data_IF_276998474036
#
_entry.id   IF_276998474036
#
_cell.length_a   1.000
_cell.length_b   1.000
_cell.length_c   1.000
_cell.angle_alpha   90.00
_cell.angle_beta   90.00
_cell.angle_gamma   90.00
#
_symmetry.space_group_name_H-M   'P 1'
#
loop_
_entity.id
_entity.type
_entity.pdbx_description
1 polymer ?
#
# COMPACT_ATOMS: atom_id res chain seq x y z
N UNK A 1 25.88 -0.13 -38.14
CA UNK A 1 24.37 -0.30 -37.38
C UNK A 1 22.96 -0.08 -37.82
N UNK A 2 22.46 -0.77 -38.30
CA UNK A 2 21.16 -0.59 -39.13
C UNK A 2 20.22 0.35 -38.25
N UNK A 3 20.41 1.30 -38.27
CA UNK A 3 19.23 2.24 -37.87
C UNK A 3 18.01 1.73 -37.73
N UNK A 4 17.22 0.98 -38.78
CA UNK A 4 15.80 0.46 -38.60
C UNK A 4 15.68 -0.49 -37.67
N UNK A 5 16.63 -1.80 -38.02
CA UNK A 5 17.36 -2.66 -37.31
C UNK A 5 17.19 -2.45 -35.46
N UNK A 6 17.62 -1.23 -35.52
CA UNK A 6 18.14 -1.15 -34.16
C UNK A 6 16.47 -0.51 -33.38
N UNK A 7 16.49 0.40 -34.22
CA UNK A 7 15.16 1.02 -33.63
C UNK A 7 13.81 0.23 -33.15
N UNK A 8 13.54 -0.77 -34.66
CA UNK A 8 12.86 -2.00 -34.04
C UNK A 8 13.24 -3.06 -33.16
N UNK A 9 14.22 -3.03 -32.91
CA UNK A 9 14.96 -4.12 -31.41
C UNK A 9 14.52 -3.62 -30.56
N UNK A 10 14.89 -2.29 -30.34
CA UNK A 10 14.14 -1.25 -29.39
C UNK A 10 12.75 -1.20 -28.80
N UNK A 11 12.13 -0.90 -29.70
CA UNK A 11 10.47 -1.49 -29.94
C UNK A 11 9.75 -2.68 -29.19
N UNK A 12 10.67 -3.65 -29.92
CA UNK A 12 10.16 -4.92 -29.52
C UNK A 12 10.66 -5.27 -27.81
N UNK A 13 11.82 -4.85 -27.40
CA UNK A 13 11.88 -4.67 -25.98
C UNK A 13 11.34 -3.72 -25.03
N UNK A 14 10.57 -2.72 -25.04
CA UNK A 14 10.27 -1.81 -24.51
C UNK A 14 8.59 -2.53 -24.79
N UNK A 15 7.86 -3.04 -25.62
CA UNK A 15 6.87 -3.85 -25.70
C UNK A 15 6.78 -4.84 -24.69
N UNK A 16 7.52 -5.72 -24.61
CA UNK A 16 7.96 -6.62 -24.16
C UNK A 16 7.61 -6.46 -22.17
N UNK A 17 8.30 -5.64 -22.18
CA UNK A 17 8.56 -4.77 -21.20
C UNK A 17 7.61 -4.07 -20.21
N UNK A 18 6.66 -3.43 -21.44
CA UNK A 18 5.28 -3.27 -20.74
C UNK A 18 3.78 -4.15 -20.91
N UNK A 19 4.50 -5.60 -21.60
CA UNK A 19 3.84 -6.80 -20.99
C UNK A 19 4.04 -7.36 -19.29
N UNK A 20 4.96 -6.96 -19.24
CA UNK A 20 5.67 -7.55 -17.61
C UNK A 20 4.25 -7.47 -16.40
N UNK A 21 4.17 -8.70 -15.77
CA UNK A 21 3.27 -8.26 -14.49
C UNK A 21 4.07 -7.03 -13.89
N UNK A 22 2.42 -6.24 -13.17
CA UNK A 22 3.10 -5.59 -12.27
C UNK A 22 2.67 -6.90 -10.65
N UNK A 23 3.66 -6.42 -9.73
CA UNK A 23 3.37 -7.49 -8.69
C UNK A 23 2.30 -6.39 -7.90
N UNK A 24 1.49 -7.81 -7.25
CA UNK A 24 0.21 -7.27 -6.27
C UNK A 24 1.07 -7.33 -4.80
N UNK A 25 0.60 -6.46 -3.82
CA UNK A 25 1.29 -5.85 -2.44
C UNK A 25 -0.04 -5.76 -1.52
N UNK A 26 -0.51 -7.21 -1.41
CA UNK A 26 -2.14 -6.78 -0.32
C UNK A 26 -1.87 -6.43 1.15
N UNK A 27 -2.10 -5.39 1.38
CA UNK A 27 -1.76 -4.64 2.50
C UNK A 27 -3.29 -5.38 3.52
N UNK A 28 -2.60 -5.74 4.35
CA UNK A 28 -3.29 -6.11 5.78
C UNK A 28 -3.49 -4.73 6.79
N UNK A 29 -4.14 -5.04 7.65
CA UNK A 29 -4.66 -3.28 8.85
C UNK A 29 -2.99 -3.15 9.39
N UNK A 30 -2.07 -1.86 8.99
CA UNK A 30 -1.50 -1.81 9.55
C UNK A 30 -1.14 -0.26 10.31
N UNK A 31 -0.09 -0.61 11.16
CA UNK A 31 0.10 1.03 11.58
C UNK A 31 1.46 1.68 10.99
N UNK A 32 1.66 2.73 10.93
CA UNK A 32 3.14 3.56 10.77
C UNK A 32 3.13 4.70 11.69
N UNK A 33 3.77 4.60 12.77
CA UNK A 33 4.53 5.11 14.22
C UNK A 33 5.20 6.46 13.75
N UNK A 34 4.81 7.89 14.63
CA UNK A 34 5.93 8.75 15.23
C UNK A 34 6.67 8.15 15.90
N UNK A 35 8.41 8.28 15.87
CA UNK A 35 9.32 8.26 17.27
C UNK A 35 8.05 8.80 18.89
N UNK A 36 7.56 9.65 18.57
CA UNK A 36 7.17 10.14 19.95
C UNK A 36 6.08 9.43 20.34
N UNK A 37 5.35 8.77 19.87
CA UNK A 37 3.91 7.66 19.74
C UNK A 37 4.79 6.42 20.01
N UNK A 38 5.74 6.16 19.00
CA UNK A 38 6.36 4.73 19.27
C UNK A 38 7.25 4.47 20.90
N UNK A 39 7.51 5.59 21.64
CA UNK A 39 7.98 6.03 22.55
C UNK A 39 6.94 5.53 23.73
N UNK A 40 5.83 5.92 23.51
CA UNK A 40 4.84 6.13 24.58
C UNK A 40 4.37 4.28 24.36
N UNK A 41 4.45 3.91 23.05
CA UNK A 41 3.64 2.43 23.08
C UNK A 41 4.48 2.02 23.61
N UNK A 42 5.77 1.75 23.13
CA UNK A 42 6.86 0.51 23.79
C UNK A 42 8.22 1.13 24.12
N UNK A 43 8.01 1.97 25.42
CA UNK A 43 8.85 2.07 26.11
C UNK A 43 10.01 1.65 26.25
N UNK A 44 11.19 2.02 26.24
CA UNK A 44 12.49 1.41 26.66
C UNK A 44 12.81 0.10 25.56
N UNK A 45 11.73 -0.10 24.36
CA UNK A 45 11.83 -1.36 23.71
C UNK A 45 12.01 -0.60 22.04
N UNK A 46 13.66 -1.52 21.44
CA UNK A 46 13.54 -0.93 20.26
C UNK A 46 12.50 -1.56 19.32
N UNK A 47 12.42 -0.84 17.93
CA UNK A 47 11.53 -1.87 16.82
C UNK A 47 12.54 -2.57 16.10
N UNK A 48 11.82 -3.54 16.30
CA UNK A 48 12.43 -4.73 15.68
C UNK A 48 11.69 -5.49 14.02
N UNK A 49 13.08 -5.30 12.94
CA UNK A 49 12.42 -5.94 12.36
C UNK A 49 11.73 -7.20 11.75
N UNK A 50 10.96 -7.89 11.25
CA UNK A 50 10.48 -9.44 11.37
C UNK A 50 10.73 -9.42 9.84
N UNK A 51 10.35 -8.54 8.91
CA UNK A 51 10.40 -9.13 7.16
C UNK A 51 10.36 -7.53 6.55
N UNK A 52 11.18 -7.53 5.70
CA UNK A 52 11.42 -6.94 4.61
C UNK A 52 10.23 -7.05 3.64
N UNK A 53 10.19 -5.53 3.42
CA UNK A 53 8.52 -5.47 2.44
C UNK A 53 9.42 -5.21 0.84
N UNK A 54 8.71 -5.13 0.06
CA UNK A 54 9.23 -5.01 -1.52
C UNK A 54 9.61 -3.53 -1.59
N UNK A 55 9.04 -2.52 -1.13
CA UNK A 55 9.28 -1.21 -1.16
C UNK A 55 10.80 -1.02 0.08
N UNK A 56 11.75 -0.26 -1.02
CA UNK A 56 12.75 -0.37 -0.44
C UNK A 56 13.09 0.42 1.03
N UNK A 57 13.37 -0.18 2.06
CA UNK A 57 14.16 0.08 3.23
C UNK A 57 12.46 -0.31 4.24
N UNK A 58 11.43 -0.40 3.48
CA UNK A 58 10.18 -0.83 4.64
C UNK A 58 10.26 -2.10 5.12
N UNK A 59 9.75 -2.06 6.03
CA UNK A 59 9.58 -3.59 6.57
C UNK A 59 8.24 -3.61 7.96
N UNK A 60 8.20 -4.67 7.99
CA UNK A 60 6.97 -5.08 9.27
C UNK A 60 8.03 -5.78 10.36
N UNK A 61 7.65 -5.07 11.03
CA UNK A 61 8.05 -5.09 12.60
C UNK A 61 7.42 -6.47 13.27
N UNK A 62 8.65 -6.57 14.53
CA UNK A 62 7.86 -7.65 15.29
C UNK A 62 6.57 -6.97 16.37
N UNK A 63 6.62 -5.67 16.79
CA UNK A 63 5.72 -5.14 17.36
C UNK A 63 4.30 -5.03 16.72
N UNK A 64 3.39 -5.10 17.13
CA UNK A 64 1.90 -5.23 16.88
C UNK A 64 1.11 -4.13 17.93
N UNK A 65 0.23 -3.05 18.02
CA UNK A 65 -0.84 -2.63 18.80
C UNK A 65 -2.17 -3.09 18.82
N UNK A 66 -2.91 -2.80 19.40
CA UNK A 66 -4.45 -3.48 19.29
C UNK A 66 -5.26 -1.82 18.80
N UNK A 67 -5.91 -2.12 17.70
CA UNK A 67 -6.72 -0.50 17.93
C UNK A 67 -8.03 -0.53 18.10
N UNK A 68 -8.68 0.30 18.99
CA UNK A 68 -9.55 -0.12 19.67
C UNK A 68 -10.62 1.46 19.40
N UNK A 69 -11.90 1.34 18.82
CA UNK A 69 -12.87 2.30 18.08
C UNK A 69 -14.17 2.12 18.94
N UNK A 70 -14.91 3.03 18.76
CA UNK A 70 -16.58 3.24 19.59
C UNK A 70 -16.89 1.95 19.62
N UNK A 71 -17.17 1.23 18.76
CA UNK A 71 -17.63 -0.28 18.18
C UNK A 71 -17.13 -1.55 18.45
N UNK A 72 -15.72 -1.46 18.62
CA UNK A 72 -14.95 -2.75 18.09
C UNK A 72 -13.52 -2.57 18.85
N UNK A 73 -12.95 -3.73 18.40
CA UNK A 73 -11.12 -3.35 18.53
C UNK A 73 -10.91 -4.78 17.48
N UNK A 74 -9.21 -4.13 16.78
CA UNK A 74 -8.64 -4.99 15.98
C UNK A 74 -8.07 -5.30 16.81
N UNK A 75 -7.25 -6.59 17.01
CA UNK A 75 -5.90 -7.09 17.68
C UNK A 75 -4.51 -7.44 16.91
N UNK A 76 -3.31 -7.34 17.21
CA UNK A 76 -2.36 -7.70 16.33
C UNK A 76 -2.36 -6.88 15.10
N UNK A 77 -2.60 -5.68 15.23
CA UNK A 77 -2.29 -4.85 13.79
C UNK A 77 -1.10 -4.08 14.04
N UNK A 78 0.14 -4.73 12.43
CA UNK A 78 1.17 -5.07 12.29
C UNK A 78 1.83 -3.24 12.06
N UNK A 79 2.62 -2.88 13.36
CA UNK A 79 3.77 -1.89 12.76
C UNK A 79 4.78 -2.27 12.01
N UNK A 80 4.45 -1.31 10.71
CA UNK A 80 5.20 -1.08 9.55
C UNK A 80 7.05 -0.28 9.78
N UNK A 81 7.71 -0.38 9.79
CA UNK A 81 8.91 0.62 10.12
C UNK A 81 9.39 0.79 8.46
N UNK A 82 10.18 1.78 8.38
CA UNK A 82 11.06 2.82 9.46
C UNK A 82 9.49 3.57 10.45
N UNK A 83 10.47 4.42 11.40
CA UNK A 83 9.64 5.01 11.91
C UNK A 83 9.50 6.24 11.11
N UNK A 84 7.79 7.10 11.41
CA UNK A 84 7.65 8.24 10.01
C UNK A 84 7.49 9.47 10.96
N UNK A 85 7.74 10.79 10.58
CA UNK A 85 7.46 11.64 11.15
C UNK A 85 5.86 12.33 12.01
N UNK A 86 4.37 11.39 10.91
CA UNK A 86 3.71 11.02 11.82
C UNK A 86 3.08 9.86 11.46
N UNK A 87 2.14 9.48 12.91
CA UNK A 87 1.44 8.23 13.14
C UNK A 87 0.42 8.22 12.00
N UNK A 88 -0.20 6.86 11.15
CA UNK A 88 -1.06 6.77 10.50
C UNK A 88 -1.73 5.38 10.45
N UNK A 89 -2.64 5.32 10.34
CA UNK A 89 -3.53 3.90 10.31
C UNK A 89 -4.25 3.80 9.08
N UNK A 90 -4.13 2.49 8.74
CA UNK A 90 -4.17 2.13 7.52
C UNK A 90 -4.74 0.96 7.35
N UNK A 91 -6.82 0.72 7.05
CA UNK A 91 -7.69 -0.12 7.48
C UNK A 91 -8.47 -0.36 6.30
N UNK A 92 -8.96 -1.69 6.36
CA UNK A 92 -9.98 -1.63 5.16
C UNK A 92 -11.42 -1.41 5.59
N UNK A 93 -12.08 -1.09 4.58
CA UNK A 93 -14.03 -0.87 4.77
C UNK A 93 -14.38 -1.44 5.66
N UNK A 94 -14.56 -3.00 5.83
CA UNK A 94 -14.34 -3.91 6.50
C UNK A 94 -14.13 -3.83 7.95
N UNK A 95 -13.06 -2.98 8.30
CA UNK A 95 -11.93 -3.22 9.56
C UNK A 95 -13.07 -1.70 9.99
N UNK A 96 -13.19 -0.52 9.31
CA UNK A 96 -13.58 0.62 9.44
C UNK A 96 -15.16 0.31 9.95
N UNK A 97 -15.75 -0.62 9.38
CA UNK A 97 -17.49 -0.79 10.36
C UNK A 97 -17.22 -1.80 11.39
N UNK A 98 -16.28 -2.64 11.75
CA UNK A 98 -15.90 -3.20 13.27
C UNK A 98 -15.24 -2.41 14.20
N UNK A 99 -14.53 -1.25 14.24
CA UNK A 99 -14.23 -0.34 14.66
C UNK A 99 -15.47 0.84 14.91
N UNK A 100 -16.33 0.62 14.16
CA UNK A 100 -17.32 2.37 14.14
C UNK A 100 -16.90 3.61 13.94
N UNK A 101 -15.60 3.37 12.89
CA UNK A 101 -15.08 4.50 12.19
C UNK A 101 -15.25 4.78 10.89
N UNK A 102 -15.69 5.97 10.72
CA UNK A 102 -16.14 6.63 9.23
C UNK A 102 -14.49 7.02 8.60
N UNK A 103 -13.57 6.68 8.23
CA UNK A 103 -12.77 6.56 8.08
C UNK A 103 -12.56 6.73 6.31
N UNK A 104 -12.19 7.97 6.05
CA UNK A 104 -11.86 8.17 4.34
C UNK A 104 -11.17 7.53 3.54
N UNK A 105 -11.69 7.03 2.18
CA UNK A 105 -10.59 6.79 1.44
C UNK A 105 -9.44 7.62 1.16
N UNK A 106 -8.16 7.65 1.27
CA UNK A 106 -6.91 8.74 1.03
C UNK A 106 -6.03 7.67 0.80
N UNK A 107 -5.03 8.86 -0.19
CA UNK A 107 -3.32 8.37 0.07
C UNK A 107 -2.75 7.92 1.21
N UNK A 108 -1.42 7.48 1.36
CA UNK A 108 -1.10 7.55 2.51
C UNK A 108 -0.07 8.69 2.83
N UNK A 109 -0.41 9.80 3.79
CA UNK A 109 0.34 11.01 4.14
C UNK A 109 -0.95 12.48 3.81
N UNK A 110 -2.49 11.64 3.44
CA UNK A 110 -3.49 12.81 3.48
C UNK A 110 -4.09 12.70 4.55
N UNK A 111 -3.75 13.31 5.63
CA UNK A 111 -4.15 12.87 6.88
C UNK A 111 -5.16 13.54 7.34
N UNK A 112 -4.96 14.77 6.32
CA UNK A 112 -6.08 16.18 6.90
C UNK A 112 -7.60 15.70 7.11
N UNK A 113 -8.22 16.07 8.52
CA UNK A 113 -9.59 15.81 9.02
C UNK A 113 -9.89 14.34 9.12
N UNK A 114 -9.08 13.52 9.16
CA UNK A 114 -9.16 12.19 9.32
C UNK A 114 -9.55 11.54 10.70
N UNK A 115 -10.30 10.86 10.84
CA UNK A 115 -10.83 10.63 12.39
C UNK A 115 -9.11 10.26 13.40
N UNK A 116 -9.58 10.30 14.60
CA UNK A 116 -8.68 9.47 15.45
C UNK A 116 -9.07 7.69 15.59
N UNK A 117 -8.19 7.68 16.50
CA UNK A 117 -7.99 6.43 17.36
C UNK A 117 -7.29 6.03 18.25
N UNK A 118 -7.98 5.38 19.52
CA UNK A 118 -7.30 4.62 20.27
C UNK A 118 -6.54 3.49 20.13
N UNK A 119 -4.79 3.59 20.42
CA UNK A 119 -4.68 2.59 20.14
C UNK A 119 -3.41 1.61 21.73
N UNK A 120 -3.20 0.66 21.84
CA UNK A 120 -2.71 -0.12 22.66
C UNK A 120 -2.47 -0.97 22.48
N UNK A 121 -1.29 -1.09 23.09
CA UNK A 121 0.39 -2.18 23.01
C UNK A 121 0.29 -2.90 24.94
N UNK A 122 1.15 -4.05 25.16
CA UNK A 122 1.78 -4.47 25.91
C UNK A 122 2.06 -3.65 27.53
N UNK A 123 2.41 -2.25 27.10
CA UNK A 123 3.38 -1.57 27.87
C UNK A 123 2.57 0.19 27.90
N UNK A 124 1.80 0.51 27.44
CA UNK A 124 1.09 1.73 27.29
C UNK A 124 -0.02 1.36 26.14
N UNK A 125 -0.65 2.84 26.17
CA UNK A 125 -1.72 2.95 25.05
C UNK A 125 -1.70 5.26 25.34
N UNK A 126 -2.25 5.17 24.07
CA UNK A 126 -2.64 6.71 23.78
C UNK A 126 -3.66 6.76 22.74
N UNK A 127 -4.43 7.96 22.95
CA UNK A 127 -5.39 8.56 21.67
C UNK A 127 -4.66 9.06 20.65
N UNK A 128 -4.71 8.94 19.51
CA UNK A 128 -4.79 9.64 18.09
C UNK A 128 -5.72 10.55 17.98
N UNK A 129 -5.22 12.06 17.54
CA UNK A 129 -6.38 12.66 17.42
C UNK A 129 -7.00 12.71 16.08
N UNK A 130 -6.26 12.01 15.14
CA UNK A 130 -5.70 12.02 13.61
C UNK A 130 -5.03 11.14 12.81
N UNK A 131 -5.76 10.57 11.50
CA UNK A 131 -4.70 9.54 11.15
C UNK A 131 -5.18 8.32 11.01
N UNK A 132 -6.59 7.86 10.60
CA UNK A 132 -7.03 6.98 10.39
C UNK A 132 -7.45 6.63 9.33
N UNK A 133 -6.95 6.23 8.10
CA UNK A 133 -7.67 6.00 6.81
C UNK A 133 -8.25 4.64 5.92
N UNK A 134 -8.86 4.81 5.08
CA UNK A 134 -8.80 3.85 4.30
C UNK A 134 -8.09 3.86 3.17
N UNK A 135 -6.73 3.02 2.84
CA UNK A 135 -5.88 3.03 2.30
C UNK A 135 -6.22 3.15 0.91
N UNK A 136 -5.99 4.36 -0.24
CA UNK A 136 -6.26 4.26 -1.03
C UNK A 136 -5.51 3.37 -2.35
N UNK A 137 -6.02 2.54 -3.17
CA UNK A 137 -5.19 1.70 -4.19
C UNK A 137 -4.33 2.70 -5.07
N UNK A 138 -2.99 1.99 -5.09
CA UNK A 138 -2.15 2.68 -5.96
C UNK A 138 -0.84 2.08 -6.49
N UNK A 139 0.36 2.18 -6.92
CA UNK A 139 0.86 1.50 -7.80
C UNK A 139 2.03 2.63 -7.46
N UNK A 140 3.39 1.95 -6.78
CA UNK A 140 4.75 2.43 -6.86
C UNK A 140 5.04 1.94 -7.82
N UNK A 141 6.30 3.12 -8.14
CA UNK A 141 6.86 2.75 -9.55
C UNK A 141 8.15 3.77 -9.47
N UNK A 142 9.86 2.89 -9.92
CA UNK A 142 10.84 3.75 -10.33
C UNK A 142 10.22 4.54 -11.54
N UNK A 143 11.29 5.85 -11.71
CA UNK A 143 11.38 6.57 -12.24
C UNK A 143 11.94 5.72 -14.28
N UNK A 144 12.09 4.84 -14.02
CA UNK A 144 12.35 3.92 -14.59
C UNK A 144 11.35 3.69 -15.51
N UNK A 145 10.65 2.58 -14.19
CA UNK A 145 9.10 1.81 -14.61
C UNK A 145 8.01 2.85 -15.17
N UNK A 146 8.33 4.07 -14.49
CA UNK A 146 6.93 5.09 -14.97
C UNK A 146 7.25 5.09 -16.64
N UNK A 147 8.71 5.63 -17.09
CA UNK A 147 9.11 5.67 -18.84
C UNK A 147 8.70 4.76 -19.29
N UNK A 148 8.76 3.08 -19.03
CA UNK A 148 9.01 2.30 -19.67
C UNK A 148 6.98 2.30 -19.99
N UNK A 149 6.05 1.82 -18.67
CA UNK A 149 4.93 1.97 -18.43
C UNK A 149 3.97 3.12 -19.22
N UNK A 150 4.97 4.56 -19.61
CA UNK A 150 4.31 5.56 -19.98
C UNK A 150 3.46 5.83 -19.33
N UNK A 151 3.46 6.21 -18.15
CA UNK A 151 2.62 6.65 -17.01
C UNK A 151 3.68 7.90 -16.18
N UNK A 152 3.06 8.85 -15.36
CA UNK A 152 3.55 9.70 -14.87
C UNK A 152 3.10 9.75 -13.41
N UNK A 153 4.13 10.43 -12.02
CA UNK A 153 3.30 10.49 -10.68
C UNK A 153 1.83 11.56 -10.82
N UNK A 154 0.94 10.87 -10.43
CA UNK A 154 -0.22 11.77 -9.97
C UNK A 154 -1.15 11.20 -10.93
N UNK A 155 -0.96 10.59 -12.04
CA UNK A 155 -1.78 9.64 -12.76
C UNK A 155 -2.65 9.00 -12.52
N UNK A 156 -4.05 8.88 -13.25
CA UNK A 156 -4.64 7.86 -12.51
C UNK A 156 -5.14 6.74 -13.97
N UNK A 157 -4.98 5.38 -13.71
CA UNK A 157 -4.57 4.51 -14.63
C UNK A 157 -5.81 3.39 -14.47
N UNK A 158 -6.25 2.68 -15.24
CA UNK A 158 -7.00 1.16 -14.92
C UNK A 158 -5.91 0.45 -15.45
N UNK A 159 -6.35 -0.50 -14.30
CA UNK A 159 -5.78 -1.92 -13.82
C UNK A 159 -6.61 -3.29 -13.67
N UNK A 160 -6.25 -4.04 -14.62
CA UNK A 160 -6.57 -5.40 -14.01
C UNK A 160 -5.74 -6.30 -13.54
N UNK A 161 -6.67 -7.18 -12.61
CA UNK A 161 -5.65 -8.33 -12.32
C UNK A 161 -6.16 -9.50 -12.82
N UNK A 162 -5.92 -10.23 -13.44
CA UNK A 162 -6.04 -11.47 -14.11
C UNK A 162 -5.20 -12.84 -13.77
N UNK A 163 -5.76 -13.88 -14.15
CA UNK A 163 -4.74 -15.15 -13.33
C UNK A 163 -6.40 -15.71 -12.42
N UNK A 164 -7.79 -15.16 -12.18
CA UNK A 164 -8.37 -15.77 -11.33
C UNK A 164 -9.82 -15.71 -11.33
N UNK A 165 -10.77 -16.49 -11.67
CA UNK A 165 -12.02 -16.05 -11.62
C UNK A 165 -12.60 -15.07 -11.66
N UNK A 166 -12.20 -14.29 -10.10
CA UNK A 166 -12.69 -13.65 -10.07
C UNK A 166 -12.04 -11.91 -10.40
N UNK A 167 -11.31 -12.01 -11.53
CA UNK A 167 -10.34 -11.57 -12.08
C UNK A 167 -10.97 -9.87 -12.62
N UNK A 168 -10.76 -8.84 -12.36
CA UNK A 168 -11.63 -7.34 -12.58
C UNK A 168 -10.71 -5.94 -12.63
N UNK A 169 -11.30 -5.31 -13.67
CA UNK A 169 -10.56 -4.10 -13.96
C UNK A 169 -10.77 -3.03 -12.59
N UNK A 170 -9.91 -2.50 -12.08
CA UNK A 170 -9.88 -1.46 -11.15
C UNK A 170 -9.51 -0.16 -11.90
N UNK A 171 -10.69 0.93 -12.09
CA UNK A 171 -10.51 2.29 -12.36
C UNK A 171 -9.63 3.27 -11.46
N UNK A 172 -9.06 4.27 -11.61
CA UNK A 172 -8.73 5.12 -10.96
C UNK A 172 -7.90 5.42 -10.10
N UNK A 173 -6.75 4.24 -10.18
CA UNK A 173 -5.67 3.42 -9.26
C UNK A 173 -4.98 4.39 -9.57
N UNK A 174 -4.09 5.08 -8.72
CA UNK A 174 -3.42 6.09 -8.68
C UNK A 174 -1.59 5.84 -8.82
N UNK A 175 -1.04 6.47 -9.21
CA UNK A 175 0.49 6.31 -10.64
C UNK A 175 1.50 7.25 -8.93
N UNK A 176 2.02 6.58 -8.31
CA UNK A 176 3.05 7.20 -7.27
C UNK A 176 4.23 6.55 -7.98
N UNK A 177 5.72 7.76 -8.32
CA UNK A 177 6.82 7.55 -8.53
C UNK A 177 7.97 8.28 -8.19
N UNK A 178 8.96 7.78 -7.53
CA UNK A 178 10.36 7.80 -6.79
C UNK A 178 11.04 7.50 -7.45
N UNK A 179 12.53 7.30 -6.87
CA UNK A 179 13.42 7.12 -7.02
C UNK A 179 13.65 5.61 -5.61
N UNK A 180 12.74 5.97 -4.62
CA UNK A 180 13.09 5.20 -3.61
C UNK A 180 11.93 4.32 -3.76
N UNK A 181 11.16 4.27 -4.68
CA UNK A 181 10.04 3.11 -5.05
C UNK A 181 10.60 2.14 -6.03
N UNK A 182 9.90 0.58 -5.60
CA UNK A 182 9.65 -0.33 -6.41
C UNK A 182 8.60 -0.77 -7.00
N UNK A 183 8.28 -1.38 -8.39
CA UNK A 183 7.01 -1.78 -9.41
C UNK A 183 6.38 -2.44 -8.12
N UNK A 184 5.22 -2.08 -7.60
CA UNK A 184 4.36 -2.75 -6.94
C UNK A 184 2.98 -2.01 -7.05
N UNK A 185 2.06 -2.80 -7.03
CA UNK A 185 0.77 -2.04 -7.32
C UNK A 185 -0.35 -2.84 -5.48
N UNK A 186 -0.40 -1.60 -4.71
CA UNK A 186 -0.89 -1.78 -3.21
C UNK A 186 -2.48 -1.66 -3.56
N UNK A 187 -3.12 -2.81 -2.86
CA UNK A 187 -4.55 -3.07 -2.85
C UNK A 187 -4.98 -3.42 -1.07
N UNK A 188 -5.86 -3.10 -0.51
CA UNK A 188 -6.19 -3.70 0.52
C UNK A 188 -7.13 -5.27 0.69
N UNK A 189 -7.20 -5.56 1.75
CA UNK A 189 -7.64 -7.62 1.89
C UNK A 189 -8.88 -7.32 1.26
N UNK A 190 -9.97 -6.08 1.06
CA UNK A 190 -11.19 -6.42 0.89
C UNK A 190 -11.05 -6.08 -0.60
N UNK A 191 -10.19 -5.34 -1.50
CA UNK A 191 -10.24 -5.36 -2.67
C UNK A 191 -9.53 -6.59 -3.35
N UNK A 192 -8.30 -7.37 -2.81
CA UNK A 192 -8.00 -8.37 -2.80
C UNK A 192 -9.01 -9.48 -3.09
N UNK A 193 -9.51 -10.07 -1.61
CA UNK A 193 -10.59 -10.46 -2.02
C UNK A 193 -11.45 -10.69 -2.76
N UNK A 194 -11.94 -9.40 -3.21
CA UNK A 194 -13.00 -9.02 -4.59
C UNK A 194 -12.07 -9.65 -5.67
N UNK A 195 -10.82 -9.24 -6.09
CA UNK A 195 -10.20 -9.14 -6.89
C UNK A 195 -9.71 -11.58 -7.44
N UNK A 196 -9.73 -12.02 -6.07
CA UNK A 196 -8.74 -13.17 -6.68
C UNK A 196 -7.43 -12.61 -6.20
N UNK A 197 -7.13 -12.13 -5.62
CA UNK A 197 -5.54 -11.61 -5.63
C UNK A 197 -4.61 -12.10 -4.92
N UNK A 198 -5.37 -12.95 -4.03
CA UNK A 198 -4.75 -13.91 -2.99
C UNK A 198 -4.34 -15.43 -4.16
N UNK A 199 -4.40 -15.49 -5.06
CA UNK A 199 -4.30 -16.66 -6.10
C UNK A 199 -2.83 -16.16 -6.50
N UNK A 200 -2.12 -17.48 -6.37
CA UNK A 200 -0.53 -17.70 -6.65
C UNK A 200 -0.29 -16.69 -7.95
N UNK A 201 -1.51 -17.10 -9.24
CA UNK A 201 -1.74 -16.72 -10.27
C UNK A 201 -1.99 -15.63 -10.86
N UNK A 202 -2.11 -14.86 -9.76
CA UNK A 202 -2.83 -13.29 -10.27
C UNK A 202 -2.21 -12.42 -10.26
N UNK A 203 -1.91 -11.90 -11.04
CA UNK A 203 -1.45 -10.61 -11.67
C UNK A 203 -2.16 -9.66 -11.80
N UNK A 204 -1.11 -8.01 -11.89
CA UNK A 204 -2.06 -6.90 -12.12
C UNK A 204 -1.59 -6.59 -14.01
N UNK A 205 -1.92 -5.63 -14.04
CA UNK A 205 -0.97 -5.33 -15.50
C UNK A 205 -2.33 -3.65 -15.91
N UNK A 206 -1.38 -2.73 -16.67
CA UNK A 206 -2.52 -1.78 -16.92
C UNK A 206 -2.94 -2.12 -18.28
N UNK A 207 -4.62 -1.51 -18.34
CA UNK A 207 -5.01 -1.75 -19.22
C UNK A 207 -4.84 -0.55 -20.03
N UNK A 208 -4.57 -0.78 -21.53
CA UNK A 208 -4.27 0.20 -22.10
C UNK A 208 -5.28 1.49 -22.13
N UNK A 209 -5.20 2.38 -23.13
CA UNK A 209 -6.16 3.32 -23.40
C UNK A 209 -7.47 2.52 -24.03
N UNK A 210 -8.90 3.03 -24.00
CA UNK A 210 -10.09 2.49 -24.42
C UNK A 210 -10.11 3.36 -25.62
#
# INVERSE_FOLDING_TARGET
MDKELLQSTVRKVLDEMRQRPIPLGVSNRHIHLSAQDYERLFPGHPISEKKALLQPGQYAAEQTVTLVGPKGQLKNVRLLGPLRSVSQVEISRTDARTLGIAAPLRMSGNLKGTPGIRLVSPFGELELPSGVIVAQRHIHMSPLDALILKVSHGDRVSVAIEGDERGLIFNNVAIRVSPDMRLEMHIDTDEANAAGADNPQAFARLVGPR
#
